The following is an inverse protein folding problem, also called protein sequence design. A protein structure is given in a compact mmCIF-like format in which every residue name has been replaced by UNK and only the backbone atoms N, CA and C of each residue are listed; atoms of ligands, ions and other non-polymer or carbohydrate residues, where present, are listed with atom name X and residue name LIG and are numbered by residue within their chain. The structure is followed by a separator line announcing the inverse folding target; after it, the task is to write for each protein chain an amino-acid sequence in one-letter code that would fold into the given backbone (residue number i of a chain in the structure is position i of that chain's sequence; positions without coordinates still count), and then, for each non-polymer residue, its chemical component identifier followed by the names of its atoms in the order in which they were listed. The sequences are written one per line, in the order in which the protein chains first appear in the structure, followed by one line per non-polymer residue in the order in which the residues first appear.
data_IF_451981276755
#
_entry.id   IF_451981276755
#
_cell.length_a   1.000
_cell.length_b   1.000
_cell.length_c   1.000
_cell.angle_alpha   90.00
_cell.angle_beta   90.00
_cell.angle_gamma   90.00
#
_symmetry.space_group_name_H-M   'P 1'
#
loop_
_entity.id
_entity.type
_entity.pdbx_description
1 polymer ?
#
# COMPACT_ATOMS: atom_id res chain seq x y z
N UNK A 1 -21.61 8.78 -12.44
CA UNK A 1 -20.25 8.33 -13.01
C UNK A 1 -19.00 8.90 -11.92
N UNK A 2 -19.23 9.23 -10.86
CA UNK A 2 -18.70 9.85 -9.59
C UNK A 2 -18.12 8.50 -8.73
N UNK A 3 -19.39 8.02 -8.92
CA UNK A 3 -18.74 6.76 -7.28
C UNK A 3 -18.12 6.13 -8.13
N UNK A 4 -18.34 5.71 -9.61
CA UNK A 4 -17.42 4.51 -10.25
C UNK A 4 -15.89 5.19 -10.27
N UNK A 5 -15.70 6.13 -10.64
CA UNK A 5 -14.55 7.05 -10.78
C UNK A 5 -13.73 6.67 -9.65
N UNK A 6 -14.29 6.93 -8.48
CA UNK A 6 -14.05 6.30 -6.84
C UNK A 6 -13.28 5.20 -6.53
N UNK A 7 -14.26 4.62 -7.08
CA UNK A 7 -13.91 3.19 -7.05
C UNK A 7 -12.81 2.41 -7.71
N UNK A 8 -12.80 2.64 -9.09
CA UNK A 8 -12.22 2.32 -10.22
C UNK A 8 -10.54 2.93 -9.68
N UNK A 9 -10.97 4.54 -9.08
CA UNK A 9 -9.10 4.82 -8.22
C UNK A 9 -8.99 3.61 -7.56
N UNK A 10 -9.73 3.44 -6.89
CA UNK A 10 -9.35 3.00 -5.03
C UNK A 10 -8.96 1.14 -5.64
N UNK A 11 -9.16 0.75 -7.16
CA UNK A 11 -8.66 -0.32 -7.66
C UNK A 11 -7.43 -0.62 -8.22
N UNK A 12 -7.30 0.89 -9.15
CA UNK A 12 -5.69 1.28 -9.58
C UNK A 12 -4.96 1.28 -9.10
N UNK A 13 -5.27 1.64 -7.48
CA UNK A 13 -4.04 2.16 -6.62
C UNK A 13 -3.90 0.52 -5.61
N UNK A 14 -4.85 -0.56 -5.99
CA UNK A 14 -4.28 -1.95 -5.58
C UNK A 14 -3.69 -2.73 -6.67
N UNK A 15 -4.12 -2.33 -7.73
CA UNK A 15 -3.52 -3.15 -9.04
C UNK A 15 -2.25 -3.13 -9.72
N UNK A 16 -1.83 -4.03 -10.18
CA UNK A 16 -0.47 -4.39 -10.83
C UNK A 16 -0.24 -3.17 -12.11
N UNK A 17 -1.00 -2.60 -12.42
CA UNK A 17 -1.45 -2.26 -14.02
C UNK A 17 -0.18 -1.28 -14.43
N UNK A 18 0.04 -0.35 -12.95
CA UNK A 18 1.03 0.74 -13.21
C UNK A 18 2.54 0.82 -12.41
N UNK A 19 2.82 -0.85 -12.84
CA UNK A 19 4.60 -0.49 -12.58
C UNK A 19 4.79 -0.44 -11.25
N UNK A 20 4.03 -0.61 -10.30
CA UNK A 20 3.88 -0.85 -8.56
C UNK A 20 3.43 0.87 -8.37
N UNK A 21 3.05 1.85 -9.31
CA UNK A 21 3.07 3.00 -8.62
C UNK A 21 1.69 3.33 -8.46
N UNK A 22 0.97 1.98 -8.77
CA UNK A 22 -0.64 2.04 -7.89
C UNK A 22 -0.20 2.02 -6.27
N UNK A 23 0.73 1.33 -5.89
CA UNK A 23 0.82 1.02 -4.43
C UNK A 23 1.71 2.37 -4.39
N UNK A 24 2.65 2.13 -4.62
CA UNK A 24 3.60 3.72 -4.03
C UNK A 24 3.26 5.30 -4.53
N UNK A 25 1.68 5.17 -5.35
CA UNK A 25 1.92 6.69 -5.78
C UNK A 25 0.11 6.74 -5.21
N UNK A 26 -0.67 6.29 -6.19
CA UNK A 26 -2.06 6.15 -6.18
C UNK A 26 -2.96 6.05 -4.76
N UNK A 27 -1.98 5.13 -3.97
CA UNK A 27 -2.45 4.52 -2.64
C UNK A 27 -2.25 5.60 -1.42
N UNK A 28 -1.51 6.65 -1.76
CA UNK A 28 -1.27 7.70 -0.86
C UNK A 28 -2.78 8.41 -1.00
N UNK A 29 -3.31 9.05 0.70
CA UNK A 29 -4.36 9.39 0.74
C UNK A 29 -4.23 10.78 0.25
N UNK A 30 -3.36 11.31 -0.18
CA UNK A 30 -2.99 12.88 -0.73
C UNK A 30 -3.48 12.71 -1.79
N UNK A 31 -2.74 11.77 -3.11
CA UNK A 31 -2.70 11.73 -4.09
C UNK A 31 -4.71 10.81 -4.02
N UNK A 32 -4.71 10.31 -3.67
CA UNK A 32 -6.18 9.40 -3.84
C UNK A 32 -7.36 10.86 -3.46
N UNK A 33 -7.18 11.49 -2.22
CA UNK A 33 -8.03 12.94 -2.36
C UNK A 33 -7.99 13.59 -3.33
N UNK A 34 -6.98 14.16 -3.87
CA UNK A 34 -6.90 15.03 -5.05
C UNK A 34 -7.68 14.43 -6.23
N UNK A 35 -7.38 13.28 -6.51
CA UNK A 35 -7.98 12.66 -7.72
C UNK A 35 -9.71 12.86 -7.37
N UNK A 36 -9.90 12.36 -5.61
CA UNK A 36 -11.28 12.49 -5.72
C UNK A 36 -11.98 14.08 -5.96
N UNK A 37 -11.38 14.54 -5.31
CA UNK A 37 -11.25 16.33 -5.15
C UNK A 37 -11.69 16.73 -6.63
N UNK A 38 -10.53 16.24 -7.58
CA UNK A 38 -11.17 16.21 -9.50
C UNK A 38 -12.61 15.60 -10.22
N UNK A 39 -12.79 14.82 -9.17
CA UNK A 39 -14.06 14.03 -9.77
C UNK A 39 -15.17 14.97 -9.19
N UNK A 40 -14.77 15.35 -8.13
CA UNK A 40 -16.22 16.04 -7.18
C UNK A 40 -16.17 17.60 -7.76
N UNK A 41 -14.87 18.06 -8.12
CA UNK A 41 -15.38 19.51 -8.73
C UNK A 41 -14.55 20.52 -7.95
N UNK A 42 -13.71 19.40 -7.08
CA UNK A 42 -13.28 20.65 -5.90
C UNK A 42 -11.81 20.07 -5.79
N UNK A 43 -10.89 19.97 -6.27
CA UNK A 43 -9.32 19.68 -6.61
C UNK A 43 -8.59 20.03 -5.33
N UNK A 44 -8.78 21.26 -4.86
CA UNK A 44 -7.90 21.84 -3.52
C UNK A 44 -8.77 21.57 -2.42
N UNK A 45 -9.93 21.25 -2.10
CA UNK A 45 -10.13 21.08 -0.49
C UNK A 45 -9.99 19.26 -0.74
N UNK A 46 -10.00 18.42 -1.97
CA UNK A 46 -9.86 17.22 -2.14
C UNK A 46 -8.38 16.46 -1.51
N UNK A 47 -7.45 17.48 -1.76
CA UNK A 47 -5.82 17.55 -1.75
C UNK A 47 -6.08 17.88 -0.42
N UNK A 48 -6.15 18.92 0.11
CA UNK A 48 -6.22 19.38 1.86
C UNK A 48 -6.39 18.37 2.80
N UNK A 49 -8.28 17.91 2.20
CA UNK A 49 -8.47 16.74 2.79
C UNK A 49 -7.51 15.34 2.92
N UNK A 50 -7.20 15.22 1.55
CA UNK A 50 -6.28 13.56 1.08
C UNK A 50 -4.71 13.86 2.34
N UNK A 51 -4.38 15.51 2.22
CA UNK A 51 -3.04 15.59 3.21
C UNK A 51 -2.99 15.09 4.80
N UNK A 52 -4.59 16.07 5.25
CA UNK A 52 -4.62 15.65 6.49
C UNK A 52 -4.94 14.43 6.85
N UNK A 53 -5.61 13.59 5.92
CA UNK A 53 -5.68 11.69 5.98
C UNK A 53 -4.38 11.00 5.84
N UNK A 54 -3.45 11.67 4.95
CA UNK A 54 -1.95 11.44 4.67
C UNK A 54 -0.88 10.90 6.14
N UNK A 55 -1.62 12.60 7.16
CA UNK A 55 -1.02 12.14 8.04
C UNK A 55 -0.42 11.38 8.81
N UNK A 56 -2.05 10.75 9.31
CA UNK A 56 -2.44 10.23 9.80
C UNK A 56 -1.58 8.42 9.84
N UNK A 57 -1.38 8.31 8.70
CA UNK A 57 -0.81 6.81 8.28
C UNK A 57 0.90 7.03 8.19
N UNK A 58 1.39 8.28 8.25
CA UNK A 58 2.82 8.28 8.41
C UNK A 58 3.61 7.40 9.08
N UNK A 59 3.19 6.88 10.48
CA UNK A 59 3.59 5.87 11.38
C UNK A 59 2.99 5.09 10.85
N UNK A 60 2.45 4.29 9.83
CA UNK A 60 2.20 3.26 10.10
C UNK A 60 2.71 2.03 9.02
N UNK A 61 3.80 1.10 10.07
CA UNK A 61 4.42 0.18 9.38
C UNK A 61 3.99 -0.92 8.99
N UNK A 62 3.03 -1.55 8.08
CA UNK A 62 2.42 -3.32 8.23
C UNK A 62 3.86 -3.94 8.09
N UNK A 63 3.63 -4.52 9.24
CA UNK A 63 4.84 -5.78 9.66
C UNK A 63 4.48 -6.98 8.98
N UNK A 64 5.37 -7.92 8.20
CA UNK A 64 4.40 -9.37 7.57
C UNK A 64 3.31 -9.24 7.23
N UNK A 65 3.08 -8.19 6.49
CA UNK A 65 1.91 -8.36 5.30
C UNK A 65 0.65 -7.96 5.75
N UNK A 66 0.43 -7.44 7.44
CA UNK A 66 -0.93 -7.28 7.78
C UNK A 66 -0.87 -5.80 7.61
N UNK A 67 -1.94 -5.26 7.17
CA UNK A 67 -2.28 -3.79 6.99
C UNK A 67 -3.55 -3.65 8.06
N UNK A 68 -2.99 -2.83 9.29
CA UNK A 68 -3.95 -2.69 10.24
C UNK A 68 -5.30 -1.17 9.83
N UNK A 69 -4.90 -0.90 8.60
CA UNK A 69 -5.92 -0.04 7.87
C UNK A 69 -5.65 0.11 6.92
N UNK A 70 -6.61 -0.08 5.91
CA UNK A 70 -6.56 0.34 4.24
C UNK A 70 -6.31 2.31 4.07
N UNK A 71 -4.97 2.74 3.86
CA UNK A 71 -5.25 4.29 4.31
C UNK A 71 -5.43 4.64 2.46
N UNK A 72 -5.13 4.13 1.43
CA UNK A 72 -6.08 4.01 0.15
C UNK A 72 -7.60 4.63 0.19
N UNK A 73 -8.12 3.48 0.79
CA UNK A 73 -9.44 3.66 1.08
C UNK A 73 -10.24 4.29 1.95
N UNK A 74 -9.44 4.85 3.12
CA UNK A 74 -9.52 6.24 4.02
C UNK A 74 -9.45 7.51 2.97
N UNK A 75 -8.40 7.64 1.75
CA UNK A 75 -8.24 8.49 1.05
C UNK A 75 -9.35 8.62 0.22
N UNK A 76 -10.04 7.35 -0.64
CA UNK A 76 -11.16 7.77 -1.69
C UNK A 76 -11.98 8.00 -1.11
N UNK A 77 -12.16 7.16 -0.14
CA UNK A 77 -13.82 7.44 0.53
C UNK A 77 -14.32 8.39 1.37
N UNK A 78 -13.38 8.43 2.20
CA UNK A 78 -13.02 10.03 3.72
C UNK A 78 -12.46 10.96 2.95
N UNK A 79 -12.06 11.23 1.60
CA UNK A 79 -12.26 12.70 0.73
C UNK A 79 -13.60 12.69 0.01
N UNK A 80 -14.09 11.67 -0.54
CA UNK A 80 -15.25 11.71 -0.99
C UNK A 80 -16.52 12.14 0.32
N UNK A 81 -16.70 11.55 1.65
CA UNK A 81 -17.42 11.78 2.31
C UNK A 81 -17.08 13.23 2.85
N UNK A 82 -15.59 14.12 3.12
CA UNK A 82 -15.80 15.41 2.97
C UNK A 82 -15.89 16.27 2.37
N UNK A 83 -16.14 15.97 1.06
CA UNK A 83 -16.73 16.64 0.07
C UNK A 83 -17.92 16.96 -0.05
N UNK A 84 -18.46 15.74 0.13
CA UNK A 84 -19.97 15.22 0.12
C UNK A 84 -20.74 16.04 1.03
N UNK A 85 -20.14 15.91 2.20
CA UNK A 85 -21.19 16.48 3.63
C UNK A 85 -20.15 17.61 3.83
N UNK A 86 -21.37 19.06 4.73
CA UNK A 86 -20.87 20.21 5.28
C UNK A 86 -19.51 20.36 6.30
N UNK A 87 -19.06 19.23 6.34
CA UNK A 87 -18.16 18.87 7.15
C UNK A 87 -16.61 19.76 7.23
N UNK A 88 -16.14 20.64 8.00
CA UNK A 88 -14.63 20.90 7.78
C UNK A 88 -13.70 19.92 7.62
N UNK A 89 -12.70 20.43 7.11
CA UNK A 89 -11.89 18.96 6.18
C UNK A 89 -11.11 17.85 7.53
N UNK A 90 -10.91 18.73 9.16
CA UNK A 90 -10.46 18.19 10.31
C UNK A 90 -11.26 17.20 10.64
N UNK A 91 -13.09 17.57 10.41
CA UNK A 91 -14.02 17.05 11.22
C UNK A 91 -14.34 15.31 10.53
N UNK A 92 -13.74 15.15 9.19
CA UNK A 92 -14.03 13.77 8.56
C UNK A 92 -13.11 12.94 9.49
N UNK A 93 -11.51 13.23 9.69
CA UNK A 93 -10.63 12.56 10.23
C UNK A 93 -11.47 10.95 11.29
N UNK A 94 -11.97 11.51 12.07
CA UNK A 94 -12.51 10.43 12.97
C UNK A 94 -13.22 9.33 12.58
N UNK A 95 -13.98 9.90 11.56
CA UNK A 95 -14.87 9.25 10.17
C UNK A 95 -14.01 8.14 9.75
N UNK A 96 -12.93 8.66 9.26
CA UNK A 96 -12.04 8.04 8.17
C UNK A 96 -11.32 6.69 8.90
N UNK A 97 -11.22 6.43 9.82
CA UNK A 97 -10.75 5.55 10.82
C UNK A 97 -11.49 4.30 10.54
N UNK A 98 -12.64 4.41 10.92
CA UNK A 98 -13.17 2.84 10.76
C UNK A 98 -13.47 3.01 9.59
N UNK A 99 -13.54 3.75 8.05
CA UNK A 99 -14.03 3.31 7.18
C UNK A 99 -12.19 2.45 6.38
N UNK A 100 -11.39 3.21 6.82
CA UNK A 100 -9.96 2.91 6.71
C UNK A 100 -9.77 1.47 7.06
N UNK A 101 -10.52 0.73 8.16
CA UNK A 101 -10.56 -0.37 9.09
C UNK A 101 -11.13 -1.26 8.35
N UNK A 102 -12.79 -0.81 7.30
CA UNK A 102 -12.96 -1.75 6.40
C UNK A 102 -12.37 -1.99 5.15
N UNK A 103 -11.33 -1.29 4.86
CA UNK A 103 -10.12 -1.22 3.80
C UNK A 103 -9.35 -2.55 4.38
N UNK A 104 -9.20 -3.02 5.72
CA UNK A 104 -7.99 -3.94 6.13
C UNK A 104 -8.77 -5.00 6.10
N UNK A 105 -10.14 -5.24 6.10
CA UNK A 105 -10.89 -6.22 6.00
C UNK A 105 -10.80 -6.79 4.41
N UNK A 106 -11.16 -6.00 3.42
CA UNK A 106 -11.02 -5.94 1.89
C UNK A 106 -9.49 -6.97 1.58
N UNK A 107 -8.55 -6.09 2.01
CA UNK A 107 -7.54 -6.63 2.43
C UNK A 107 -7.22 -8.65 2.80
N UNK A 108 -7.65 -8.19 4.10
CA UNK A 108 -7.88 -9.90 4.72
C UNK A 108 -8.32 -10.77 3.25
N UNK A 109 -9.58 -10.40 3.15
CA UNK A 109 -10.52 -11.09 2.05
C UNK A 109 -9.78 -11.36 0.61
N UNK A 110 -8.84 -10.53 0.24
CA UNK A 110 -8.01 -10.69 -0.69
C UNK A 110 -6.68 -11.48 -0.82
N UNK A 111 -6.15 -11.30 0.82
CA UNK A 111 -4.91 -12.56 0.76
C UNK A 111 -5.40 -13.71 1.22
N UNK A 112 -6.64 -13.74 1.78
CA UNK A 112 -6.99 -15.28 1.93
C UNK A 112 -7.19 -15.63 0.51
N UNK A 113 -7.86 -14.78 -0.62
CA UNK A 113 -8.98 -15.72 -1.72
C UNK A 113 -7.16 -16.13 -2.17
N UNK A 114 -6.10 -15.25 -2.68
CA UNK A 114 -5.23 -15.18 -3.01
C UNK A 114 -4.52 -16.84 -3.06
N UNK A 115 -4.13 -17.20 -1.30
CA UNK A 115 -4.07 -18.50 -1.37
C UNK A 115 -4.66 -19.58 -2.15
N UNK A 116 -5.99 -19.47 -2.73
CA UNK A 116 -6.67 -20.41 -3.32
C UNK A 116 -6.36 -20.48 -4.69
N UNK A 117 -5.62 -19.09 -5.72
CA UNK A 117 -4.85 -19.10 -6.23
C UNK A 117 -3.88 -19.75 -6.53
N UNK A 118 -3.07 -19.62 -5.13
CA UNK A 118 -1.52 -20.03 -5.56
C UNK A 118 -1.83 -21.58 -5.30
N UNK A 119 -2.63 -22.33 -4.59
CA UNK A 119 -2.88 -23.56 -4.31
C UNK A 119 -3.10 -24.03 -5.93
N UNK A 120 -4.02 -23.39 -6.52
CA UNK A 120 -4.82 -24.03 -8.00
C UNK A 120 -3.59 -23.33 -9.07
N UNK A 121 -3.04 -22.53 -8.91
CA UNK A 121 -1.11 -22.42 -9.59
C UNK A 121 -1.07 -24.03 -9.58
N UNK A 122 -0.37 -24.13 -8.22
CA UNK A 122 0.82 -25.54 -8.41
C UNK A 122 -0.57 -26.48 -8.76
N UNK A 123 -1.76 -26.99 -8.60
CA UNK A 123 -2.30 -28.00 -9.34
C UNK A 123 -2.09 -27.93 -10.59
N UNK A 124 -2.46 -26.78 -11.46
CA UNK A 124 -2.61 -26.34 -12.63
C UNK A 124 -1.03 -26.53 -13.64
N UNK A 125 -0.06 -26.34 -12.42
CA UNK A 125 1.30 -26.95 -13.65
C UNK A 125 1.86 -28.42 -13.15
N UNK A 126 1.17 -29.32 -12.09
CA UNK A 126 1.67 -30.72 -11.87
C UNK A 126 1.36 -31.25 -12.06
N UNK A 127 -0.47 -31.09 -12.25
CA UNK A 127 -1.69 -32.56 -12.34
C UNK A 127 -2.46 -31.95 -13.52
N UNK A 128 -2.56 -32.43 -14.65
CA UNK A 128 -1.34 -33.21 -15.79
C UNK A 128 -0.37 -32.17 -16.12
N UNK A 129 0.71 -32.15 -16.15
CA UNK A 129 1.84 -31.23 -16.45
C UNK A 129 1.35 -30.83 -17.76
N UNK A 130 1.69 -29.57 -18.28
CA UNK A 130 1.68 -28.87 -19.31
C UNK A 130 2.41 -29.40 -20.48
N UNK A 131 1.95 -30.13 -21.34
CA UNK A 131 2.64 -30.31 -22.84
C UNK A 131 3.79 -28.96 -23.09
N UNK A 132 3.06 -28.12 -23.57
CA UNK A 132 3.51 -27.17 -23.94
C UNK A 132 4.02 -25.94 -23.44
N UNK A 133 5.03 -25.20 -23.65
CA UNK A 133 5.29 -24.06 -22.83
C UNK A 133 4.18 -22.67 -22.97
N UNK A 134 3.28 -22.91 -23.88
CA UNK A 134 2.40 -21.71 -24.18
C UNK A 134 0.87 -22.49 -23.28
N UNK A 135 0.89 -23.32 -22.49
CA UNK A 135 0.66 -24.00 -21.76
C UNK A 135 0.98 -23.24 -20.21
N UNK A 136 2.03 -23.85 -20.06
CA UNK A 136 2.64 -23.42 -18.80
C UNK A 136 2.43 -21.18 -18.80
N UNK A 137 2.28 -21.39 -19.82
CA UNK A 137 2.16 -19.58 -19.69
C UNK A 137 0.56 -19.24 -19.50
N UNK A 138 -0.34 -19.90 -20.49
CA UNK A 138 -1.33 -19.28 -19.95
C UNK A 138 -2.03 -20.10 -18.74
N UNK A 139 -1.57 -21.08 -18.09
CA UNK A 139 -2.22 -21.48 -17.01
C UNK A 139 -1.30 -20.30 -15.68
N UNK A 140 -0.42 -20.16 -16.00
CA UNK A 140 0.10 -18.63 -14.75
C UNK A 140 -0.51 -17.31 -15.26
N UNK A 141 -0.61 -16.97 -16.85
CA UNK A 141 -1.58 -16.00 -16.61
C UNK A 141 -2.95 -15.96 -16.18
N UNK A 142 -3.98 -16.73 -16.10
CA UNK A 142 -5.47 -17.24 -15.85
C UNK A 142 -5.00 -17.00 -13.93
N UNK A 143 -4.13 -17.59 -13.51
CA UNK A 143 -4.26 -18.13 -12.06
C UNK A 143 -3.50 -17.09 -11.21
N UNK A 144 -2.69 -16.21 -11.96
CA UNK A 144 -1.53 -15.10 -10.91
C UNK A 144 -2.25 -13.88 -11.40
N UNK A 145 -2.91 -13.85 -12.91
CA UNK A 145 -2.85 -12.44 -13.31
C UNK A 145 -4.21 -11.69 -13.38
N UNK A 146 -5.08 -12.63 -14.34
CA UNK A 146 -6.43 -12.51 -14.85
C UNK A 146 -7.55 -12.90 -13.98
N UNK A 147 -7.66 -13.63 -13.04
CA UNK A 147 -8.82 -13.96 -11.91
C UNK A 147 -8.45 -13.31 -11.07
N UNK A 148 -7.03 -13.30 -10.42
CA UNK A 148 -6.98 -12.27 -9.03
C UNK A 148 -7.02 -10.98 -9.88
N UNK A 149 -6.70 -10.25 -10.94
CA UNK A 149 -7.19 -9.25 -10.82
C UNK A 149 -8.68 -8.93 -11.19
N UNK A 150 -9.69 -10.20 -11.46
CA UNK A 150 -10.68 -10.01 -11.69
C UNK A 150 -11.67 -10.07 -9.88
N UNK A 151 -11.10 -10.51 -9.10
CA UNK A 151 -11.51 -10.51 -8.05
C UNK A 151 -10.47 -9.77 -7.27
N UNK A 152 -9.84 -9.11 -7.96
CA UNK A 152 -9.95 -7.34 -6.84
C UNK A 152 -10.76 -6.21 -7.67
N UNK A 153 -11.09 -6.69 -8.90
CA UNK A 153 -12.10 -5.49 -9.43
C UNK A 153 -13.26 -5.77 -8.85
N UNK A 154 -13.93 -7.05 -8.27
CA UNK A 154 -15.04 -7.22 -8.02
C UNK A 154 -14.75 -7.06 -6.00
N UNK A 155 -13.53 -7.28 -5.34
CA UNK A 155 -13.62 -6.90 -4.24
C UNK A 155 -13.28 -5.09 -4.22
N UNK A 156 -13.23 -4.62 -4.98
CA UNK A 156 -13.07 -3.20 -4.93
C UNK A 156 -14.29 -2.85 -5.23
N UNK A 157 -14.26 -2.90 -6.48
CA UNK A 157 -15.61 -1.90 -7.68
C UNK A 157 -16.72 -2.21 -6.89
N UNK A 158 -17.13 -3.12 -6.65
CA UNK A 158 -18.56 -3.21 -5.50
C UNK A 158 -18.72 -2.97 -4.34
N UNK A 159 -18.19 -3.05 -3.65
CA UNK A 159 -18.02 -2.46 -2.40
C UNK A 159 -17.60 -1.02 -1.82
N UNK A 160 -16.76 -0.11 -2.52
CA UNK A 160 -15.97 1.15 -2.80
C UNK A 160 -17.38 2.09 -3.67
N UNK A 161 -18.36 1.11 -4.76
CA UNK A 161 -18.88 1.86 -5.68
C UNK A 161 -20.19 1.92 -4.74
N UNK A 162 -20.80 0.71 -3.89
CA UNK A 162 -22.19 0.96 -3.28
C UNK A 162 -21.72 1.42 -2.10
N UNK A 163 -20.35 1.93 -1.65
CA UNK A 163 -20.24 3.20 -0.52
C UNK A 163 -20.25 4.40 -0.82
N UNK A 164 -19.81 4.44 -2.26
CA UNK A 164 -20.01 5.78 -2.71
C UNK A 164 -21.06 6.14 -3.25
N UNK A 165 -22.08 5.70 -3.67
CA UNK A 165 -23.00 5.61 -4.27
C UNK A 165 -24.34 5.89 -3.32
N UNK A 166 -24.59 4.53 -2.83
CA UNK A 166 -25.07 4.98 -1.60
C UNK A 166 -25.19 4.87 -0.11
N UNK A 167 -24.02 4.87 0.28
CA UNK A 167 -23.40 5.00 1.82
C UNK A 167 -23.26 6.42 2.39
N UNK A 168 -22.59 7.09 1.55
CA UNK A 168 -22.24 8.62 1.53
C UNK A 168 -22.58 9.25 1.55
N UNK A 169 -23.82 9.43 0.69
CA UNK A 169 -24.93 10.25 0.51
C UNK A 169 -25.53 10.81 1.47
N UNK A 170 -26.43 9.75 1.88
CA UNK A 170 -27.18 9.77 2.88
C UNK A 170 -26.58 10.23 4.70
N UNK A 171 -25.54 9.53 4.58
CA UNK A 171 -24.57 9.65 5.91
C UNK A 171 -23.73 11.23 5.77
N UNK A 172 -23.61 11.46 4.92
CA UNK A 172 -23.71 13.08 4.40
C UNK A 172 -24.66 13.92 5.00
N UNK A 173 -25.79 13.75 4.60
CA UNK A 173 -27.05 14.60 5.17
C UNK A 173 -27.48 14.70 6.18
N UNK A 174 -26.92 13.04 6.92
CA UNK A 174 -27.21 13.00 7.96
C UNK A 174 -26.50 13.66 9.42
N UNK A 175 -25.16 14.11 8.65
CA UNK A 175 -24.17 14.80 9.73
C UNK A 175 -24.37 16.21 8.90
N UNK A 176 -25.02 16.55 8.71
CA UNK A 176 -25.70 18.24 8.06
C UNK A 176 -26.73 18.20 8.92
N UNK A 177 -27.78 17.72 9.22
CA UNK A 177 -29.06 17.90 10.22
C UNK A 177 -28.57 17.47 11.46
N UNK A 178 -27.41 17.25 12.22
CA UNK A 178 -27.34 16.63 13.72
C UNK A 178 -27.51 18.22 14.52
N UNK A 179 -28.39 18.06 15.25
CA UNK A 179 -28.66 19.13 16.42
C UNK A 179 -27.43 18.90 17.37
N UNK A 180 -26.89 19.76 18.06
CA UNK A 180 -26.33 20.32 19.26
C UNK A 180 -27.03 19.02 20.14
N UNK A 181 -25.96 18.13 20.59
CA UNK A 181 -26.36 16.92 21.39
C UNK A 181 -25.98 17.83 23.11
N UNK A 182 -27.62 17.34 23.83
CA UNK A 182 -27.53 18.36 24.99
C UNK A 182 -27.02 17.02 25.85
N UNK A 183 -25.87 17.33 26.43
CA UNK A 183 -25.18 16.75 27.09
C UNK A 183 -24.77 17.25 28.80
N UNK A 184 -24.45 16.73 30.08
CA UNK A 184 -24.89 17.36 31.09
C UNK A 184 -23.50 18.72 30.77
N UNK A 185 -23.96 20.30 31.14
CA UNK A 185 -23.05 21.22 30.94
C UNK A 185 -22.94 21.52 29.67
N UNK A 186 -23.97 21.55 28.71
CA UNK A 186 -24.57 22.41 27.60
C UNK A 186 -24.93 21.59 26.36
N UNK A 187 -25.01 22.00 25.33
CA UNK A 187 -25.46 21.69 24.08
C UNK A 187 -24.22 21.49 23.72
N UNK A 188 -23.39 20.23 23.29
CA UNK A 188 -22.48 19.94 22.94
C UNK A 188 -22.39 19.85 20.84
N UNK A 189 -21.64 20.59 20.64
CA UNK A 189 -21.20 20.63 18.98
C UNK A 189 -20.68 19.21 18.54
N UNK A 190 -21.07 18.52 17.88
CA UNK A 190 -20.66 16.90 17.85
C UNK A 190 -19.55 17.12 16.47
N UNK A 191 -19.62 18.86 15.69
CA UNK A 191 -18.77 18.57 14.53
C UNK A 191 -17.62 19.07 14.69
N UNK A 192 -17.53 19.87 16.18
CA UNK A 192 -16.79 20.58 16.32
C UNK A 192 -15.47 19.97 17.59
N UNK A 193 -16.69 18.86 18.11
CA UNK A 193 -15.96 17.53 19.07
C UNK A 193 -15.07 16.82 17.91
N UNK A 194 -15.82 16.40 16.44
CA UNK A 194 -15.14 15.37 15.45
C UNK A 194 -13.70 16.72 14.85
N UNK A 195 -13.75 17.64 15.04
CA UNK A 195 -12.73 18.53 14.50
C UNK A 195 -11.68 18.22 15.91
N UNK A 196 -11.60 18.44 17.15
CA UNK A 196 -10.83 18.14 18.16
C UNK A 196 -10.22 17.17 17.84
N UNK A 197 -10.97 16.19 17.54
CA UNK A 197 -10.62 14.71 17.88
C UNK A 197 -9.93 14.23 16.53
N UNK A 198 -10.35 15.30 15.76
CA UNK A 198 -9.06 14.53 14.09
C UNK A 198 -8.03 15.12 14.31
N UNK A 199 -7.83 16.86 14.98
CA UNK A 199 -6.58 17.16 15.28
C UNK A 199 -5.51 16.21 16.00
N UNK A 200 -6.79 16.06 17.48
CA UNK A 200 -5.75 14.35 17.90
C UNK A 200 -4.84 13.37 17.41
N UNK A 201 -5.51 12.65 16.93
CA UNK A 201 -5.46 11.69 15.44
C UNK A 201 -4.44 12.12 14.64
N UNK A 202 -4.52 13.35 13.69
CA UNK A 202 -3.33 13.78 13.93
C UNK A 202 -1.56 13.53 14.40
N UNK A 203 -1.57 14.38 15.49
CA UNK A 203 -0.45 14.32 16.51
C UNK A 203 -0.46 12.65 16.43
N UNK A 204 -1.15 11.90 16.86
CA UNK A 204 -1.08 10.33 16.99
C UNK A 204 -0.02 9.87 15.66
N UNK A 205 -0.70 10.08 14.96
CA UNK A 205 0.49 9.67 13.56
C UNK A 205 1.80 10.21 13.35
N UNK A 206 1.78 11.60 13.84
CA UNK A 206 2.99 11.47 13.84
C UNK A 206 3.81 11.66 14.80
N UNK A 207 3.71 10.95 16.26
CA UNK A 207 4.13 10.65 17.16
C UNK A 207 4.49 8.91 17.25
N UNK A 208 3.59 8.25 15.85
CA UNK A 208 3.67 6.91 15.68
C UNK A 208 5.32 6.97 14.93
N UNK A 209 5.35 7.55 13.87
CA UNK A 209 6.70 7.70 13.12
C UNK A 209 7.67 8.13 14.08
N UNK A 210 7.60 8.93 14.99
CA UNK A 210 8.47 9.83 15.92
C UNK A 210 8.93 8.14 16.77
N UNK A 211 8.18 6.78 17.11
CA UNK A 211 9.04 6.26 17.51
C UNK A 211 9.97 5.31 17.18
N UNK A 212 10.64 5.49 16.15
CA UNK A 212 11.74 5.30 15.18
C UNK A 212 13.00 6.00 15.50
N UNK A 213 12.25 7.48 15.32
CA UNK A 213 13.74 8.19 15.57
C UNK A 213 13.88 8.49 16.85
N UNK A 214 13.07 8.76 17.73
CA UNK A 214 13.33 8.77 19.30
C UNK A 214 14.57 7.55 19.84
N UNK A 215 15.78 7.54 19.76
CA UNK A 215 16.52 6.98 19.90
C UNK A 215 17.93 7.07 20.09
N UNK A 216 18.68 6.78 21.19
CA UNK A 216 19.51 7.96 22.47
C UNK A 216 19.96 8.66 21.25
N UNK A 217 20.99 8.49 20.01
CA UNK A 217 21.13 9.44 19.43
C UNK A 217 21.03 10.60 18.58
N UNK A 218 19.53 9.89 18.19
CA UNK A 218 18.97 10.91 17.21
C UNK A 218 18.25 11.96 18.02
N UNK A 219 17.66 11.82 19.83
CA UNK A 219 16.65 12.76 20.34
C UNK A 219 17.27 13.91 20.33
N UNK A 220 18.74 14.35 20.40
CA UNK A 220 19.12 15.55 20.33
C UNK A 220 18.98 16.50 18.93
N UNK A 221 18.98 15.66 17.89
CA UNK A 221 18.73 16.04 16.82
C UNK A 221 17.05 16.48 15.93
N UNK A 222 16.26 15.49 16.98
CA UNK A 222 15.12 16.12 16.69
C UNK A 222 14.41 17.52 17.83
N UNK A 223 15.38 17.71 18.63
CA UNK A 223 15.23 18.27 19.81
C UNK A 223 15.32 19.99 19.16
N UNK A 224 16.51 19.99 18.84
CA UNK A 224 17.29 20.94 17.54
C UNK A 224 16.24 21.32 16.57
N UNK A 225 15.82 20.41 15.69
CA UNK A 225 14.89 20.37 14.47
C UNK A 225 13.80 21.07 14.90
N UNK A 226 13.05 20.46 16.35
CA UNK A 226 12.32 21.28 16.72
C UNK A 226 12.17 22.70 16.96
N UNK A 227 13.53 22.95 17.47
CA UNK A 227 13.28 24.40 17.83
C UNK A 227 13.49 25.40 17.24
N UNK A 228 14.72 24.90 16.15
CA UNK A 228 14.44 25.24 15.13
C UNK A 228 13.01 25.52 14.16
N UNK A 229 12.25 24.86 14.01
CA UNK A 229 10.92 24.80 13.61
C UNK A 229 10.06 26.17 14.15
N UNK A 230 10.12 25.97 15.50
CA UNK A 230 9.34 26.98 16.08
C UNK A 230 9.98 28.19 16.66
N UNK A 231 11.17 28.69 16.52
CA UNK A 231 11.83 29.88 16.09
C UNK A 231 11.73 30.17 14.89
N UNK A 232 12.28 29.58 13.86
CA UNK A 232 11.76 29.56 12.38
C UNK A 232 10.37 30.19 11.98
N UNK A 233 9.24 29.69 12.68
CA UNK A 233 7.68 30.08 12.06
C UNK A 233 7.63 31.34 11.86
N UNK A 234 8.19 32.63 12.58
CA UNK A 234 7.90 33.98 12.25
C UNK A 234 9.07 34.38 11.26
N UNK A 235 9.59 33.86 10.63
CA UNK A 235 10.56 34.41 9.82
C UNK A 235 11.11 33.75 8.43
N UNK A 236 10.92 32.33 8.65
CA UNK A 236 11.19 31.22 7.20
C UNK A 236 9.65 31.03 7.02
N UNK A 237 8.92 31.18 5.77
CA UNK A 237 7.40 30.47 5.61
C UNK A 237 8.07 29.22 5.96
N UNK A 238 6.91 28.18 6.55
CA UNK A 238 7.23 27.05 7.16
C UNK A 238 7.11 26.16 6.07
N UNK A 239 8.34 25.93 5.09
CA UNK A 239 8.36 24.99 3.94
C UNK A 239 9.08 23.73 5.14
N UNK A 240 8.29 22.87 5.57
CA UNK A 240 8.92 21.78 5.86
C UNK A 240 10.75 21.29 4.92
N UNK A 241 10.24 21.55 3.75
CA UNK A 241 11.59 21.72 2.79
C UNK A 241 12.68 21.99 3.15
N UNK A 242 13.04 23.22 3.88
CA UNK A 242 14.03 24.24 4.06
C UNK A 242 14.88 23.59 5.37
N UNK A 243 13.28 23.09 6.43
CA UNK A 243 13.94 22.58 7.53
C UNK A 243 14.42 20.84 7.27
N UNK A 244 14.13 19.97 6.08
CA UNK A 244 14.12 18.98 5.80
C UNK A 244 16.22 18.66 5.55
N UNK A 245 16.14 20.10 4.52
CA UNK A 245 17.58 20.34 4.06
C UNK A 245 18.52 21.01 4.99
N UNK A 246 18.20 21.81 5.99
CA UNK A 246 19.01 22.10 7.29
C UNK A 246 19.05 20.32 7.81
N UNK A 247 18.21 19.83 8.30
CA UNK A 247 18.09 18.10 9.18
C UNK A 247 19.13 17.29 8.19
N UNK A 248 19.27 17.22 6.72
CA UNK A 248 20.05 16.42 6.14
C UNK A 248 21.32 17.00 5.70
N UNK A 249 21.78 18.49 5.69
CA UNK A 249 22.57 19.09 5.67
C UNK A 249 23.61 18.11 7.37
N UNK A 250 22.79 18.85 8.50
CA UNK A 250 23.07 18.39 9.42
C UNK A 250 23.99 16.58 9.51
N UNK A 251 22.49 15.95 9.12
CA UNK A 251 23.45 14.49 9.14
C UNK A 251 24.47 13.85 7.92
N UNK A 252 24.51 14.99 7.06
CA UNK A 252 26.03 14.56 6.41
C UNK A 252 27.84 15.38 7.10
N UNK A 253 26.85 15.72 8.16
CA UNK A 253 28.23 16.25 9.24
C UNK A 253 28.88 14.73 9.51
N UNK A 254 30.23 14.70 10.03
CA UNK A 254 30.99 12.92 10.19
C UNK A 254 30.51 12.74 11.71
N UNK A 255 29.73 11.70 11.82
CA UNK A 255 29.11 10.85 12.72
C UNK A 255 30.27 11.20 14.02
N UNK A 256 29.25 11.00 15.11
CA UNK A 256 29.96 11.35 16.45
C UNK A 256 30.29 9.78 16.33
N UNK A 257 31.47 9.36 16.34
CA UNK A 257 32.61 7.91 16.58
C UNK A 257 31.52 7.36 18.02
N UNK A 258 30.31 6.24 17.09
CA UNK A 258 29.88 5.16 18.39
C UNK A 258 31.13 4.50 18.19
N UNK A 259 31.22 4.36 19.82
CA UNK A 259 31.47 3.00 20.38
C UNK A 259 32.35 1.86 19.41
N UNK A 260 32.68 0.22 19.05
CA UNK A 260 32.64 -0.05 18.14
C UNK A 260 31.46 -0.91 17.58
N UNK A 261 31.10 -0.95 16.56
CA UNK A 261 29.78 -1.64 15.93
C UNK A 261 29.75 -2.58 16.62
N UNK A 262 28.40 -3.30 16.86
CA UNK A 262 27.94 -4.66 17.55
C UNK A 262 28.06 -5.45 15.74
N UNK A 263 28.73 -6.09 16.00
CA UNK A 263 29.81 -7.38 14.70
C UNK A 263 28.12 -7.99 14.38
N UNK A 264 27.50 -7.94 12.88
CA UNK A 264 26.45 -8.52 12.24
C UNK A 264 27.03 -10.33 12.12
N UNK A 265 27.03 -10.67 13.39
CA UNK A 265 27.31 -12.27 13.23
C UNK A 265 26.58 -12.87 14.21
N UNK A 266 25.56 -12.40 14.87
CA UNK A 266 24.54 -12.86 15.62
C UNK A 266 23.04 -12.78 15.37
N UNK A 267 22.62 -12.57 14.15
CA UNK A 267 20.80 -12.57 13.56
C UNK A 267 21.04 -13.46 12.49
N UNK A 268 22.14 -14.30 11.76
CA UNK A 268 21.99 -16.02 11.07
C UNK A 268 21.53 -16.89 12.08
N UNK A 269 20.08 -16.63 12.09
CA UNK A 269 19.62 -17.98 12.62
C UNK A 269 19.54 -19.00 11.35
N UNK A 270 20.09 -20.58 11.86
CA UNK A 270 20.48 -21.36 11.11
C UNK A 270 19.34 -21.81 10.08
N UNK A 271 19.00 -21.15 9.30
CA UNK A 271 17.71 -21.81 8.53
C UNK A 271 18.28 -23.61 8.14
N UNK A 272 17.96 -24.28 7.86
CA UNK A 272 17.99 -25.44 7.65
C UNK A 272 18.29 -25.62 5.89
N UNK A 273 19.52 -25.87 5.69
CA UNK A 273 19.90 -25.87 4.09
C UNK A 273 18.82 -26.50 3.35
N UNK A 274 18.01 -25.86 2.41
CA UNK A 274 17.34 -26.83 1.48
C UNK A 274 17.95 -28.25 1.48
N UNK A 275 17.38 -29.46 1.82
CA UNK A 275 17.85 -30.40 0.91
C UNK A 275 18.34 -30.23 -0.40
N UNK A 276 19.64 -30.59 -0.68
CA UNK A 276 20.17 -30.80 -2.06
C UNK A 276 19.59 -31.84 -2.38
N UNK A 277 18.75 -30.92 -3.58
CA UNK A 277 18.31 -31.60 -4.93
C UNK A 277 19.27 -32.46 -4.87
N UNK A 278 19.67 -33.45 -5.97
CA UNK A 278 20.82 -33.95 -7.20
C UNK A 278 20.84 -33.13 -8.01
N UNK A 279 21.69 -32.47 -8.76
CA UNK A 279 22.22 -31.58 -9.72
C UNK A 279 21.57 -31.91 -10.78
N UNK A 280 20.58 -30.78 -11.83
CA UNK A 280 19.61 -31.29 -12.55
C UNK A 280 20.97 -32.00 -13.32
N UNK A 281 20.51 -32.99 -14.47
CA UNK A 281 20.88 -33.25 -15.77
C UNK A 281 21.45 -32.40 -16.73
N UNK A 282 23.59 -32.82 -16.93
CA UNK A 282 23.67 -31.66 -18.00
C UNK A 282 22.79 -31.06 -18.82
N UNK A 283 22.41 -29.77 -18.72
CA UNK A 283 21.82 -29.17 -20.30
C UNK A 283 22.62 -29.44 -21.68
N UNK A 284 22.18 -30.13 -22.53
CA UNK A 284 22.41 -30.34 -23.94
C UNK A 284 22.91 -28.72 -24.76
N UNK A 285 23.59 -28.06 -24.49
CA UNK A 285 24.43 -27.29 -25.07
C UNK A 285 23.55 -25.90 -23.95
N UNK A 286 24.54 -24.63 -23.81
CA UNK A 286 24.04 -23.67 -22.63
C UNK A 286 23.22 -22.76 -24.18
N UNK A 287 21.85 -23.06 -23.49
CA UNK A 287 20.81 -22.05 -24.27
C UNK A 287 21.17 -20.41 -23.22
N UNK A 288 21.74 -19.52 -24.05
CA UNK A 288 22.42 -18.39 -24.12
C UNK A 288 20.84 -17.16 -23.49
N UNK A 289 20.95 -16.86 -22.44
CA UNK A 289 19.71 -15.57 -22.10
C UNK A 289 20.47 -14.37 -22.69
N UNK A 290 19.41 -14.05 -23.32
CA UNK A 290 19.56 -12.36 -24.05
C UNK A 290 19.18 -11.77 -23.01
N UNK A 291 19.64 -10.07 -23.30
CA UNK A 291 19.00 -8.97 -22.98
C UNK A 291 17.65 -8.78 -22.83
N UNK A 292 16.78 -9.15 -24.02
CA UNK A 292 15.72 -9.49 -24.12
C UNK A 292 14.66 -9.93 -22.62
N UNK A 293 14.95 -10.87 -22.75
CA UNK A 293 14.54 -11.89 -21.59
C UNK A 293 14.53 -10.90 -20.32
N UNK A 294 15.85 -10.81 -19.75
CA UNK A 294 15.88 -9.93 -18.70
C UNK A 294 15.17 -8.86 -18.62
N UNK A 295 14.70 -8.14 -19.75
CA UNK A 295 14.32 -6.93 -19.76
C UNK A 295 12.74 -7.15 -19.87
N UNK A 296 12.01 -8.07 -19.83
CA UNK A 296 10.97 -9.11 -19.49
C UNK A 296 10.72 -9.18 -18.69
N UNK A 297 11.64 -10.29 -17.91
CA UNK A 297 11.14 -10.63 -16.76
C UNK A 297 11.25 -9.93 -15.47
N UNK A 298 11.92 -8.41 -15.73
CA UNK A 298 11.93 -7.18 -14.61
C UNK A 298 11.16 -6.40 -15.27
N UNK A 299 9.92 -6.64 -16.57
CA UNK A 299 9.33 -5.88 -16.92
C UNK A 299 7.66 -6.22 -16.39
N UNK A 300 7.86 -8.03 -16.00
CA UNK A 300 6.68 -8.94 -15.70
C UNK A 300 6.73 -8.44 -14.33
N UNK A 301 7.62 -8.87 -13.71
CA UNK A 301 8.10 -8.33 -12.11
C UNK A 301 7.21 -6.90 -11.55
N UNK A 302 7.99 -5.66 -12.07
CA UNK A 302 7.46 -4.58 -11.74
C UNK A 302 5.80 -4.20 -12.17
N UNK A 303 5.18 -4.98 -12.92
CA UNK A 303 4.05 -4.68 -13.16
C UNK A 303 3.50 -5.88 -12.07
N UNK A 304 3.36 -7.48 -12.19
CA UNK A 304 2.71 -8.34 -11.80
C UNK A 304 3.57 -8.94 -10.37
N UNK A 305 4.18 -8.30 -9.50
CA UNK A 305 4.57 -9.24 -8.73
C UNK A 305 3.31 -9.12 -7.66
N UNK A 306 2.83 -8.03 -7.37
CA UNK A 306 1.39 -8.15 -6.32
C UNK A 306 0.27 -8.85 -7.18
N UNK A 307 0.39 -8.77 -8.06
CA UNK A 307 -0.94 -9.50 -8.71
C UNK A 307 -1.61 -10.49 -8.18
N UNK A 308 -1.02 -11.69 -7.43
CA UNK A 308 -1.67 -12.84 -6.65
C UNK A 308 -0.90 -12.83 -5.11
N UNK A 309 -0.62 -11.47 -4.29
CA UNK A 309 -0.05 -11.43 -3.00
C UNK A 309 -1.12 -11.96 -2.15
N UNK A 310 -0.60 -12.84 -1.63
CA UNK A 310 -1.36 -14.02 -0.43
C UNK A 310 -0.12 -14.48 0.97
N UNK A 311 -1.18 -14.58 1.73
CA UNK A 311 -0.77 -15.10 3.02
C UNK A 311 0.39 -16.59 3.03
N UNK A 312 0.39 -17.56 2.43
CA UNK A 312 1.38 -18.63 2.13
C UNK A 312 2.48 -18.52 1.49
N UNK A 313 2.39 -17.40 0.88
CA UNK A 313 3.98 -17.10 -0.44
C UNK A 313 3.83 -16.06 -0.62
N UNK A 314 3.29 -15.06 0.03
CA UNK A 314 3.53 -13.62 -0.37
C UNK A 314 3.41 -13.31 -2.23
N UNK A 315 4.76 -13.24 -2.38
CA UNK A 315 4.98 -12.69 -4.24
C UNK A 315 5.06 -13.85 -4.76
N UNK A 316 5.11 -15.23 -4.11
CA UNK A 316 5.71 -16.21 -4.82
C UNK A 316 5.47 -16.57 -6.21
N UNK A 317 4.16 -16.68 -6.29
CA UNK A 317 3.58 -16.80 -7.78
C UNK A 317 3.63 -15.65 -8.76
N UNK A 318 4.27 -14.40 -8.31
CA UNK A 318 4.80 -13.30 -9.12
C UNK A 318 6.00 -13.51 -9.49
N UNK A 319 6.98 -14.16 -8.56
CA UNK A 319 7.96 -14.24 -8.62
C UNK A 319 8.12 -15.66 -10.15
N UNK A 320 7.23 -16.60 -9.76
CA UNK A 320 7.28 -17.78 -10.83
C UNK A 320 6.40 -16.81 -12.30
N UNK A 321 5.75 -15.54 -12.40
CA UNK A 321 5.23 -14.94 -13.73
C UNK A 321 6.86 -14.11 -13.95
N UNK A 322 7.15 -13.17 -13.12
CA UNK A 322 8.42 -12.65 -13.79
C UNK A 322 9.37 -13.91 -14.21
N UNK A 323 9.84 -15.31 -13.76
CA UNK A 323 10.79 -16.56 -14.67
C UNK A 323 10.39 -16.82 -15.70
N UNK A 324 8.92 -16.62 -16.15
CA UNK A 324 8.63 -17.30 -17.52
C UNK A 324 9.39 -16.96 -18.85
N UNK A 325 10.39 -15.61 -18.87
CA UNK A 325 10.53 -15.35 -20.27
C UNK A 325 11.82 -15.98 -19.73
N UNK A 326 12.62 -16.33 -18.81
CA UNK A 326 13.72 -16.99 -18.83
C UNK A 326 14.16 -18.43 -18.64
N UNK A 327 12.89 -19.30 -18.14
CA UNK A 327 12.22 -20.66 -18.34
C UNK A 327 12.10 -21.28 -19.57
N UNK A 328 11.20 -19.94 -20.32
CA UNK A 328 10.74 -20.40 -21.74
C UNK A 328 11.86 -20.71 -22.79
N UNK A 329 13.24 -19.60 -22.36
CA UNK A 329 13.91 -20.15 -23.02
C UNK A 329 15.08 -21.41 -23.10
N UNK A 330 15.02 -21.14 -21.41
CA UNK A 330 16.05 -22.10 -20.96
C UNK A 330 15.70 -24.16 -20.86
N UNK A 331 14.65 -23.67 -20.86
CA UNK A 331 13.98 -25.48 -20.48
C UNK A 331 13.91 -25.52 -22.02
N UNK A 332 13.59 -27.06 -21.92
CA UNK A 332 13.43 -28.11 -23.41
C UNK A 332 11.65 -27.85 -23.65
N UNK A 333 11.05 -28.38 -22.85
CA UNK A 333 9.33 -28.38 -22.91
C UNK A 333 8.46 -27.68 -21.87
N UNK A 334 7.44 -28.50 -21.55
CA UNK A 334 6.40 -27.60 -21.01
C UNK A 334 6.20 -27.94 -19.66
N UNK A 335 6.29 -29.27 -19.51
CA UNK A 335 7.06 -30.19 -18.38
C UNK A 335 8.33 -29.86 -17.22
N UNK A 336 9.24 -29.74 -17.90
CA UNK A 336 10.25 -29.24 -17.40
C UNK A 336 10.26 -27.59 -17.01
N UNK A 337 9.08 -26.89 -17.94
CA UNK A 337 9.52 -25.48 -17.18
C UNK A 337 8.42 -25.54 -16.12
N UNK A 338 7.27 -26.74 -16.14
CA UNK A 338 6.16 -26.37 -15.18
C UNK A 338 7.04 -26.91 -13.41
N UNK A 339 7.78 -27.42 -13.80
CA UNK A 339 8.64 -28.12 -12.48
C UNK A 339 9.56 -27.26 -11.94
N UNK A 340 10.29 -26.49 -13.05
CA UNK A 340 11.04 -25.40 -12.29
C UNK A 340 10.20 -23.95 -11.95
N UNK A 341 9.13 -24.14 -11.90
CA UNK A 341 8.12 -22.59 -11.62
C UNK A 341 7.26 -23.14 -10.45
#
# INVERSE_FOLDING_TARGET
MTALGIALGYYAALSPWFANLGFTVLYRPLIAGTLVGWLLGDPLTGMQVGAAINVLYLGWIGAGGHLPGDAALAGYLGTALALLGPLPPLAVLPLVVPISFAGGLLWLARMRAGVHFARWTDRMLSQPPPASKAQVVARLFLTHVLLPQLLLLLLTLLPVGLAAAWLLPPLARFLATLPPLPLPGGPYDLVRGLERAGGLLTAVGIALGMRNLFRRPFVAHFLLGFLFSVLGQHRLPGDVGLLALAGLALALLPPIPDGPAPSEAETASERPAPKAQPPPPPLRRPRRLTWGDLRCSWLLWLFFSHANYNWERLQGTGFAWAMVPIHRRLQPDGETMAAAL
#
